data_IF_468240555646
#
_entry.id   IF_468240555646
#
_cell.length_a   1.000
_cell.length_b   1.000
_cell.length_c   1.000
_cell.angle_alpha   90.00
_cell.angle_beta   90.00
_cell.angle_gamma   90.00
#
_symmetry.space_group_name_H-M   'P 1'
#
loop_
_entity.id
_entity.type
_entity.pdbx_description
1 polymer ?
#
# COMPACT_ATOMS: atom_id res chain seq x y z
N UNK A 1 -25.16 -7.68 -22.97
CA UNK A 1 -23.99 -8.44 -22.20
C UNK A 1 -23.32 -9.36 -23.01
N UNK A 2 -22.11 -8.89 -23.20
CA UNK A 2 -21.27 -10.41 -23.91
C UNK A 2 -19.77 -10.17 -22.23
N UNK A 3 -20.68 -11.97 -22.60
CA UNK A 3 -18.97 -12.48 -21.50
C UNK A 3 -17.93 -12.31 -22.13
N UNK A 4 -17.19 -11.51 -21.48
CA UNK A 4 -15.77 -11.80 -22.13
C UNK A 4 -14.91 -12.93 -21.33
N UNK A 5 -15.17 -13.77 -22.11
CA UNK A 5 -14.35 -15.54 -21.50
C UNK A 5 -12.71 -14.57 -22.15
N UNK A 6 -11.58 -14.69 -20.75
CA UNK A 6 -10.36 -14.59 -20.99
C UNK A 6 -9.91 -16.52 -21.93
N UNK A 7 -9.29 -16.22 -22.44
CA UNK A 7 -8.73 -17.82 -22.97
C UNK A 7 -8.08 -18.09 -22.09
N UNK A 8 -8.31 -19.33 -21.84
CA UNK A 8 -7.41 -20.59 -20.77
C UNK A 8 -6.42 -20.34 -21.92
N UNK A 9 -4.97 -20.50 -20.81
CA UNK A 9 -3.70 -20.71 -21.50
C UNK A 9 -3.62 -22.25 -22.43
N UNK A 10 -3.75 -22.23 -23.81
CA UNK A 10 -3.50 -22.69 -24.59
C UNK A 10 -2.19 -24.22 -24.73
N UNK A 11 -2.39 -25.09 -23.78
CA UNK A 11 -1.39 -26.53 -23.86
C UNK A 11 -0.62 -26.71 -25.65
N UNK A 12 0.26 -26.52 -25.18
CA UNK A 12 1.19 -26.60 -26.04
C UNK A 12 1.35 -28.08 -26.73
N UNK A 13 0.45 -28.94 -26.86
CA UNK A 13 0.53 -29.91 -27.29
C UNK A 13 -0.76 -30.86 -26.74
N UNK A 14 -1.84 -30.67 -27.40
CA UNK A 14 -3.39 -31.34 -27.01
C UNK A 14 -3.63 -32.80 -27.27
N UNK A 15 -2.36 -33.53 -27.90
CA UNK A 15 -2.57 -34.43 -28.54
C UNK A 15 -1.88 -35.77 -27.23
N UNK A 16 -0.74 -35.70 -27.04
CA UNK A 16 0.12 -36.05 -25.94
C UNK A 16 -0.63 -36.63 -24.57
N UNK A 17 -1.12 -35.68 -23.85
CA UNK A 17 -2.06 -35.25 -22.50
C UNK A 17 -2.95 -34.66 -22.21
N UNK A 18 -4.09 -35.43 -21.36
CA UNK A 18 -5.42 -34.51 -20.77
C UNK A 18 -5.15 -34.06 -19.46
N UNK A 19 -5.20 -32.66 -19.14
CA UNK A 19 -5.43 -32.14 -17.44
C UNK A 19 -6.90 -32.40 -17.44
N UNK A 20 -6.73 -33.09 -16.58
CA UNK A 20 -7.97 -34.01 -15.54
C UNK A 20 -8.13 -32.48 -14.14
N UNK A 21 -9.24 -31.32 -14.11
CA UNK A 21 -9.11 -30.29 -12.91
C UNK A 21 -10.07 -30.26 -12.62
N UNK A 22 -11.34 -31.79 -11.91
CA UNK A 22 -12.33 -31.83 -11.76
C UNK A 22 -12.46 -33.05 -10.86
N UNK A 23 -11.54 -34.49 -11.32
CA UNK A 23 -12.19 -35.20 -10.48
C UNK A 23 -11.57 -35.83 -9.29
N UNK A 24 -10.15 -34.53 -8.82
CA UNK A 24 -9.15 -34.67 -7.69
C UNK A 24 -8.69 -33.23 -7.56
N UNK A 25 -9.75 -32.68 -6.43
CA UNK A 25 -9.00 -31.06 -6.02
C UNK A 25 -8.29 -31.25 -4.77
N UNK A 26 -7.53 -30.18 -4.57
CA UNK A 26 -6.50 -29.90 -3.46
C UNK A 26 -7.59 -29.27 -2.24
N UNK A 27 -7.51 -29.54 -1.00
CA UNK A 27 -8.16 -28.52 -0.18
C UNK A 27 -7.57 -27.39 0.52
N UNK A 28 -6.36 -27.98 0.43
CA UNK A 28 -5.25 -26.57 0.81
C UNK A 28 -4.93 -25.84 -0.20
N UNK A 29 -5.85 -25.03 -0.15
CA UNK A 29 -5.19 -23.92 -1.62
C UNK A 29 -5.23 -22.27 -1.01
N UNK A 30 -4.93 -21.19 -1.70
CA UNK A 30 -5.03 -19.58 -0.83
C UNK A 30 -5.14 -19.37 -2.24
N UNK A 31 -5.12 -17.94 -2.64
CA UNK A 31 -5.05 -16.94 -3.23
C UNK A 31 -3.56 -16.51 -3.22
N UNK A 32 -2.99 -16.16 -4.46
CA UNK A 32 -1.90 -16.10 -5.04
C UNK A 32 -1.51 -14.50 -4.26
N UNK A 33 -2.32 -13.61 -4.95
CA UNK A 33 -2.51 -12.26 -4.83
C UNK A 33 -3.00 -12.06 -3.10
N UNK A 34 -2.23 -11.30 -2.53
CA UNK A 34 -2.30 -10.54 -1.41
C UNK A 34 -2.57 -9.15 -0.56
N UNK A 35 -1.86 -8.81 -1.86
CA UNK A 35 -2.02 -7.15 -1.55
C UNK A 35 -2.45 -6.68 -2.75
N UNK A 36 -3.12 -5.46 -2.00
CA UNK A 36 -2.94 -3.99 -2.64
C UNK A 36 -2.05 -2.84 -2.69
N UNK A 37 -0.87 -2.76 -3.84
CA UNK A 37 -0.03 -1.30 -3.26
C UNK A 37 -1.27 0.13 -4.41
N UNK A 38 -0.90 0.95 -3.36
CA UNK A 38 -1.55 2.14 -4.09
C UNK A 38 -0.33 3.32 -4.16
N UNK A 39 -0.04 3.99 -5.29
CA UNK A 39 0.68 4.52 -5.71
C UNK A 39 0.39 6.48 -6.22
N UNK A 40 0.93 6.97 -6.54
CA UNK A 40 0.86 8.40 -7.32
C UNK A 40 2.31 8.46 -8.14
N UNK A 41 1.86 9.16 -9.39
CA UNK A 41 2.55 8.96 -10.41
C UNK A 41 4.02 9.49 -10.70
N UNK A 42 3.66 10.93 -10.08
CA UNK A 42 4.74 11.96 -10.26
C UNK A 42 4.62 12.74 -11.31
N UNK A 43 3.68 12.60 -12.31
CA UNK A 43 3.49 13.08 -13.49
C UNK A 43 2.19 13.32 -13.78
N UNK A 44 1.82 13.68 -14.87
CA UNK A 44 0.63 14.05 -15.90
C UNK A 44 0.35 12.42 -16.52
N UNK A 45 -0.74 12.70 -17.20
CA UNK A 45 -1.37 11.77 -17.91
C UNK A 45 -0.46 11.23 -19.04
N UNK A 46 -0.24 11.67 -20.14
CA UNK A 46 0.87 11.93 -20.77
C UNK A 46 1.70 10.97 -20.64
N UNK A 47 3.02 11.42 -19.60
CA UNK A 47 4.18 11.28 -19.44
C UNK A 47 4.00 9.78 -18.08
N UNK A 48 2.94 9.70 -17.78
CA UNK A 48 2.57 8.23 -17.02
C UNK A 48 2.02 7.28 -17.60
N UNK A 49 1.09 7.20 -18.98
CA UNK A 49 0.83 6.52 -19.97
C UNK A 49 2.41 5.65 -20.16
N UNK A 50 3.44 7.08 -20.53
CA UNK A 50 4.78 6.38 -21.37
C UNK A 50 5.57 5.74 -20.89
N UNK A 51 5.61 5.98 -19.21
CA UNK A 51 6.36 5.99 -18.21
C UNK A 51 6.22 4.16 -18.30
N UNK A 52 4.85 3.92 -17.90
CA UNK A 52 4.29 2.87 -17.36
C UNK A 52 3.88 1.74 -18.45
N UNK A 53 3.92 2.29 -19.60
CA UNK A 53 3.88 1.16 -20.94
C UNK A 53 5.41 1.18 -21.84
N UNK A 54 6.17 1.97 -21.46
CA UNK A 54 7.50 1.75 -22.39
C UNK A 54 8.16 2.02 -21.33
N UNK A 55 8.04 2.32 -20.13
CA UNK A 55 9.44 2.52 -19.23
C UNK A 55 10.07 0.35 -18.63
N UNK A 56 11.20 0.96 -17.88
CA UNK A 56 11.21 -0.19 -16.97
C UNK A 56 10.61 -0.70 -15.60
N UNK A 57 9.40 0.40 -15.60
CA UNK A 57 8.60 0.23 -14.32
C UNK A 57 6.96 0.04 -15.31
N UNK A 58 5.65 -0.60 -14.29
CA UNK A 58 4.87 -0.79 -15.01
C UNK A 58 3.67 -1.31 -13.39
N UNK A 59 2.28 -0.93 -13.75
CA UNK A 59 1.40 -1.58 -12.61
C UNK A 59 0.37 -2.58 -13.56
N UNK A 60 -0.31 -2.82 -12.82
CA UNK A 60 -1.41 -3.44 -13.27
C UNK A 60 -2.99 -2.54 -13.72
N UNK A 61 -2.61 -1.37 -12.56
CA UNK A 61 -3.89 -0.82 -13.18
C UNK A 61 -3.29 1.07 -12.92
N UNK A 62 -3.59 1.93 -14.33
CA UNK A 62 -3.34 2.91 -14.38
C UNK A 62 -5.04 3.84 -13.80
N UNK A 63 -4.91 5.02 -13.22
CA UNK A 63 -6.13 5.81 -13.41
C UNK A 63 -6.05 7.11 -13.40
N UNK A 64 -6.07 7.54 -14.87
CA UNK A 64 -5.90 9.06 -15.17
C UNK A 64 -6.58 9.88 -14.38
N UNK A 65 -5.84 11.48 -14.62
CA UNK A 65 -6.83 12.90 -14.05
C UNK A 65 -7.45 12.73 -14.94
N UNK A 66 -8.91 12.98 -15.18
CA UNK A 66 -9.84 13.07 -16.21
C UNK A 66 -11.60 12.66 -15.44
N UNK A 67 -11.97 13.06 -16.40
CA UNK A 67 -13.83 13.13 -16.60
C UNK A 67 -14.42 11.95 -16.16
N UNK A 68 -13.63 11.24 -17.11
CA UNK A 68 -14.09 9.45 -17.87
C UNK A 68 -14.23 8.62 -16.99
N UNK A 69 -14.39 7.48 -17.10
CA UNK A 69 -15.03 6.56 -16.11
C UNK A 69 -14.07 5.38 -15.99
N UNK A 70 -13.22 5.70 -16.83
CA UNK A 70 -12.07 4.41 -17.77
C UNK A 70 -11.09 3.95 -16.91
N UNK A 71 -10.79 3.07 -16.55
CA UNK A 71 -9.62 2.34 -15.47
C UNK A 71 -9.08 1.66 -16.49
N UNK A 72 -7.04 1.71 -16.96
CA UNK A 72 -6.95 1.53 -17.78
C UNK A 72 -5.93 -0.02 -17.33
N UNK A 73 -6.29 -1.18 -17.45
CA UNK A 73 -5.85 -2.43 -17.16
C UNK A 73 -4.77 -2.49 -18.06
N UNK A 74 -3.09 -2.00 -17.70
CA UNK A 74 -2.02 -1.92 -18.27
C UNK A 74 -1.13 -3.60 -18.17
N UNK A 75 -1.59 -4.63 -17.16
CA UNK A 75 -0.78 -5.87 -16.78
C UNK A 75 -1.51 -6.49 -16.36
N UNK A 76 -1.91 -7.52 -17.33
CA UNK A 76 -3.15 -8.61 -16.61
C UNK A 76 -3.10 -9.25 -15.08
N UNK A 77 -4.05 -8.98 -14.11
CA UNK A 77 -3.91 -9.77 -13.06
C UNK A 77 -2.63 -11.03 -12.73
N UNK A 78 -2.86 -11.55 -13.55
CA UNK A 78 -2.10 -12.98 -13.64
C UNK A 78 -1.02 -13.33 -14.15
N UNK A 79 0.12 -11.64 -14.25
CA UNK A 79 1.43 -11.34 -14.56
C UNK A 79 1.68 -10.59 -13.42
N UNK A 80 3.09 -10.62 -13.62
CA UNK A 80 3.99 -10.07 -12.83
C UNK A 80 3.83 -8.43 -13.48
N UNK A 81 3.56 -7.15 -12.43
CA UNK A 81 4.13 -5.88 -12.37
C UNK A 81 5.00 -5.07 -11.95
N UNK A 82 5.87 -4.44 -12.75
CA UNK A 82 6.75 -3.68 -11.84
C UNK A 82 6.56 -2.95 -11.03
N UNK A 83 6.01 -2.63 -9.81
CA UNK A 83 5.69 -0.91 -9.50
C UNK A 83 6.22 -1.47 -7.35
N UNK A 84 6.21 -2.13 -6.98
CA UNK A 84 6.72 -2.31 -5.49
C UNK A 84 8.06 -1.86 -5.38
N UNK A 85 8.96 -2.68 -6.10
CA UNK A 85 10.33 -2.24 -5.72
C UNK A 85 10.92 -3.67 -4.65
N UNK A 86 11.87 -2.93 -3.66
CA UNK A 86 12.46 -3.59 -2.87
C UNK A 86 12.00 -2.84 -1.47
N UNK A 87 11.29 -3.99 -0.56
CA UNK A 87 10.43 -3.47 0.63
C UNK A 87 9.97 -4.82 0.90
N UNK A 88 8.75 -4.63 1.97
CA UNK A 88 8.30 -5.46 2.51
C UNK A 88 7.04 -4.81 3.36
N UNK A 89 5.91 -5.89 3.95
CA UNK A 89 5.07 -5.60 4.99
C UNK A 89 4.81 -7.03 5.21
N UNK A 90 3.68 -7.09 6.43
CA UNK A 90 3.08 -8.42 6.49
C UNK A 90 3.98 -9.56 6.83
N UNK A 91 5.55 -9.52 6.96
CA UNK A 91 5.96 -11.02 6.58
C UNK A 91 6.65 -11.18 5.47
N UNK A 92 5.77 -10.42 4.19
CA UNK A 92 6.24 -10.59 3.07
C UNK A 92 7.38 -9.64 2.13
N UNK A 93 8.51 -10.27 1.52
CA UNK A 93 9.29 -9.38 0.91
C UNK A 93 8.67 -9.54 -0.49
N UNK A 94 9.50 -9.22 -1.90
CA UNK A 94 9.14 -9.35 -3.34
C UNK A 94 7.49 -8.89 -3.46
N UNK A 95 6.70 -7.85 -3.05
CA UNK A 95 5.52 -7.66 -3.28
C UNK A 95 4.93 -7.96 -4.99
N UNK A 96 6.08 -7.38 -5.73
CA UNK A 96 5.32 -8.04 -7.14
C UNK A 96 4.69 -8.93 -7.16
N UNK A 97 5.51 -10.09 -6.32
CA UNK A 97 4.91 -11.51 -7.03
C UNK A 97 3.89 -11.79 -6.53
N UNK A 98 3.08 -11.00 -5.44
CA UNK A 98 1.89 -11.05 -4.72
C UNK A 98 0.88 -10.06 -4.76
N UNK A 99 1.15 -9.04 -5.71
CA UNK A 99 0.29 -7.78 -5.01
C UNK A 99 -0.47 -7.45 -6.62
N UNK A 100 -1.34 -6.71 -6.63
CA UNK A 100 -1.47 -5.88 -7.27
C UNK A 100 -1.50 -4.00 -7.28
N UNK A 101 -0.65 -3.75 -8.24
CA UNK A 101 -0.43 -2.28 -8.05
C UNK A 101 -0.79 -1.44 -8.85
N UNK A 102 -1.83 -0.03 -8.56
CA UNK A 102 -2.58 0.50 -8.57
C UNK A 102 -1.62 1.75 -8.57
N UNK A 103 -1.73 2.87 -10.03
CA UNK A 103 -0.73 3.83 -10.37
C UNK A 103 -2.20 5.06 -10.32
N UNK A 104 -2.38 6.29 -9.64
CA UNK A 104 -2.97 7.29 -9.56
C UNK A 104 -2.18 8.42 -10.46
N UNK A 105 -2.48 9.10 -11.12
CA UNK A 105 -1.88 10.43 -11.21
C UNK A 105 -2.30 11.50 -10.83
N UNK A 106 -1.48 11.73 -10.11
CA UNK A 106 -1.23 12.98 -9.05
C UNK A 106 0.27 13.48 -9.37
N UNK A 107 0.34 14.60 -8.50
CA UNK A 107 2.01 15.18 -8.95
C UNK A 107 2.78 15.17 -7.52
N UNK A 108 1.63 14.64 -6.91
CA UNK A 108 2.44 14.42 -4.81
C UNK A 108 2.59 15.20 -4.63
N UNK A 109 3.79 16.04 -4.82
CA UNK A 109 4.00 16.96 -3.91
C UNK A 109 4.10 17.99 -4.34
N UNK A 110 3.39 19.22 -4.16
CA UNK A 110 3.38 20.27 -5.00
C UNK A 110 4.59 21.23 -5.43
N UNK A 111 4.41 21.95 -6.30
CA UNK A 111 5.90 21.83 -7.29
C UNK A 111 7.17 22.63 -6.17
N UNK A 112 6.58 23.91 -5.20
CA UNK A 112 7.60 24.74 -5.12
C UNK A 112 7.60 23.90 -3.36
N UNK A 113 7.41 23.01 -3.02
CA UNK A 113 7.93 22.25 -2.21
C UNK A 113 8.27 20.88 -2.48
N UNK A 114 9.16 20.59 -3.76
CA UNK A 114 9.84 19.46 -4.19
C UNK A 114 11.06 19.92 -4.11
N UNK A 115 11.83 19.62 -3.75
CA UNK A 115 13.65 19.25 -3.00
C UNK A 115 13.71 18.86 -4.47
N UNK A 116 15.04 18.87 -4.71
CA UNK A 116 16.46 18.42 -5.30
C UNK A 116 16.15 17.03 -4.48
N UNK A 117 15.73 16.10 -5.16
CA UNK A 117 16.16 14.39 -4.46
C UNK A 117 18.05 14.00 -3.58
N UNK A 118 17.60 14.30 -2.49
CA UNK A 118 18.57 13.98 -1.86
C UNK A 118 18.98 12.53 -1.62
N UNK A 119 20.38 12.33 -1.94
CA UNK A 119 21.10 11.24 -2.24
C UNK A 119 22.37 11.14 -0.75
N UNK A 120 22.39 10.15 -0.16
CA UNK A 120 23.02 9.78 1.28
C UNK A 120 24.23 9.11 0.18
N UNK A 121 25.21 9.36 1.43
CA UNK A 121 26.88 8.98 0.66
C UNK A 121 27.11 7.89 0.46
N UNK A 122 26.08 6.78 0.08
CA UNK A 122 25.72 5.06 -0.59
C UNK A 122 25.18 5.69 -1.71
N UNK A 123 24.79 6.96 -1.95
CA UNK A 123 23.48 7.08 -3.43
C UNK A 123 22.16 6.76 -3.27
N UNK A 124 21.81 5.53 -1.85
CA UNK A 124 20.34 5.85 -1.90
C UNK A 124 19.17 7.55 -1.58
N UNK A 125 18.28 7.25 -1.71
CA UNK A 125 17.30 8.11 -2.25
C UNK A 125 16.81 8.67 -0.45
N UNK A 126 17.09 9.80 -0.11
CA UNK A 126 16.20 10.31 1.22
C UNK A 126 15.16 10.63 1.18
N UNK A 127 13.93 10.08 1.43
CA UNK A 127 12.83 11.04 1.75
C UNK A 127 12.81 11.96 2.30
N UNK A 128 12.27 12.90 1.79
CA UNK A 128 11.62 14.29 2.83
C UNK A 128 10.82 14.07 3.42
N UNK A 129 10.38 14.02 4.76
CA UNK A 129 9.41 14.64 5.50
C UNK A 129 8.62 15.82 5.14
N UNK A 130 7.64 15.48 3.89
CA UNK A 130 6.36 16.47 3.69
C UNK A 130 5.37 16.73 4.82
N UNK A 131 4.86 18.07 5.45
CA UNK A 131 3.62 18.16 6.21
C UNK A 131 2.44 17.89 5.22
N UNK A 132 1.60 18.11 5.44
CA UNK A 132 -0.09 17.30 5.28
C UNK A 132 -0.18 18.55 3.95
N UNK A 133 0.12 19.63 4.09
CA UNK A 133 0.08 21.10 3.47
C UNK A 133 1.04 20.85 2.04
N UNK A 134 1.82 20.21 1.94
CA UNK A 134 2.40 20.32 0.97
C UNK A 134 1.73 19.04 0.03
N UNK A 135 1.27 18.13 -0.04
CA UNK A 135 0.57 16.99 -0.47
C UNK A 135 -0.24 17.84 -1.82
N UNK A 136 -0.45 17.28 -2.68
CA UNK A 136 -1.40 17.50 -3.66
C UNK A 136 -2.74 16.63 -3.54
N UNK A 137 -3.98 17.32 -3.58
CA UNK A 137 -4.95 16.31 -3.72
C UNK A 137 -5.70 15.56 -4.69
N UNK A 138 -6.18 14.33 -4.41
CA UNK A 138 -6.98 13.59 -5.61
C UNK A 138 -8.18 14.53 -6.26
N UNK A 139 -8.39 13.95 -7.07
CA UNK A 139 -9.65 14.18 -7.72
C UNK A 139 -11.04 13.43 -6.92
N UNK A 140 -12.07 13.92 -7.03
CA UNK A 140 -13.20 13.19 -6.38
C UNK A 140 -13.73 11.70 -7.36
N UNK A 141 -13.73 12.23 -8.77
CA UNK A 141 -13.69 10.95 -10.02
C UNK A 141 -12.49 9.97 -9.88
N UNK A 142 -11.17 10.27 -9.38
CA UNK A 142 -10.53 9.69 -8.91
C UNK A 142 -10.95 8.73 -8.17
N UNK A 143 -11.00 9.28 -6.31
CA UNK A 143 -10.72 8.26 -5.36
C UNK A 143 -12.60 7.21 -6.01
N UNK A 144 -13.50 8.10 -6.67
CA UNK A 144 -14.66 6.95 -7.05
C UNK A 144 -14.07 5.60 -7.60
N UNK A 145 -13.60 5.92 -8.63
CA UNK A 145 -12.70 4.55 -9.61
C UNK A 145 -11.72 4.31 -8.63
N UNK A 146 -10.85 4.47 -7.55
CA UNK A 146 -10.05 3.74 -6.61
C UNK A 146 -11.07 2.74 -5.85
N UNK A 147 -11.79 3.41 -5.14
CA UNK A 147 -12.66 2.69 -4.49
C UNK A 147 -13.71 1.48 -4.94
N UNK A 148 -14.25 1.66 -6.56
CA UNK A 148 -14.72 0.43 -6.60
C UNK A 148 -13.85 -0.33 -7.32
N UNK A 149 -12.34 -0.20 -7.83
CA UNK A 149 -11.37 -1.06 -8.30
C UNK A 149 -10.53 -1.81 -7.35
N UNK A 150 -10.49 -1.38 -5.91
CA UNK A 150 -10.01 -1.54 -4.62
C UNK A 150 -11.15 -2.66 -4.23
N UNK A 151 -12.27 -2.55 -4.20
CA UNK A 151 -13.25 -3.12 -3.70
C UNK A 151 -13.45 -4.46 -4.83
N UNK A 152 -13.84 -4.28 -5.89
CA UNK A 152 -13.77 -5.61 -6.85
C UNK A 152 -11.93 -6.48 -7.04
N UNK A 153 -11.38 -5.92 -6.52
CA UNK A 153 -9.77 -6.61 -6.32
C UNK A 153 -9.87 -7.40 -5.14
N UNK A 154 -10.13 -6.50 -3.75
CA UNK A 154 -10.18 -7.24 -2.64
C UNK A 154 -11.25 -8.44 -2.78
N UNK A 155 -12.35 -8.28 -3.09
CA UNK A 155 -13.74 -8.85 -2.80
C UNK A 155 -12.84 -10.69 -4.00
N UNK A 156 -12.73 -10.17 -4.52
CA UNK A 156 -12.39 -11.64 -5.85
C UNK A 156 -11.00 -12.12 -5.14
N UNK A 157 -9.82 -11.43 -4.39
CA UNK A 157 -8.49 -12.37 -4.32
C UNK A 157 -8.93 -12.58 -2.75
N UNK A 158 -10.12 -11.82 -1.63
CA UNK A 158 -10.00 -12.44 -0.55
C UNK A 158 -8.90 -11.32 0.36
N UNK A 159 -9.01 -10.00 -0.69
CA UNK A 159 -7.72 -9.42 0.39
C UNK A 159 -8.30 -9.19 1.65
N UNK A 160 -7.45 -8.86 2.83
CA UNK A 160 -7.49 -8.39 3.98
C UNK A 160 -7.07 -7.02 4.13
N UNK A 161 -8.02 -6.10 4.88
CA UNK A 161 -8.17 -5.14 5.02
C UNK A 161 -6.74 -3.88 5.19
N UNK A 162 -6.13 -4.82 6.14
CA UNK A 162 -4.93 -4.26 6.60
C UNK A 162 -3.54 -4.53 5.34
N UNK A 163 -4.21 -5.13 4.34
CA UNK A 163 -3.09 -5.29 2.79
C UNK A 163 -3.45 -4.85 2.04
N UNK A 164 -4.29 -3.64 2.28
CA UNK A 164 -4.45 -2.89 1.09
C UNK A 164 -3.87 -1.39 1.78
N UNK A 165 -2.44 -1.55 0.80
CA UNK A 165 -1.47 -0.47 1.12
C UNK A 165 -0.94 0.57 1.17
N UNK A 166 -0.01 1.59 1.28
CA UNK A 166 0.61 2.40 0.03
C UNK A 166 1.74 2.04 -0.21
N UNK A 167 2.90 2.78 -1.13
CA UNK A 167 3.92 2.49 -1.30
C UNK A 167 5.06 2.71 0.11
N UNK A 168 4.62 3.75 0.29
CA UNK A 168 5.30 4.37 1.86
C UNK A 168 5.13 3.25 2.80
N UNK A 169 4.43 1.99 2.95
CA UNK A 169 3.87 1.23 3.76
C UNK A 169 5.12 0.20 3.65
N UNK A 170 5.40 0.25 2.62
CA UNK A 170 5.91 -1.63 2.57
C UNK A 170 7.65 -0.44 1.92
N UNK A 171 7.78 0.20 1.59
CA UNK A 171 9.08 0.72 1.31
C UNK A 171 9.52 2.04 2.13
N UNK A 172 9.52 2.10 3.34
CA UNK A 172 9.40 3.86 4.05
C UNK A 172 10.70 4.60 4.25
N UNK A 173 11.75 4.52 3.79
CA UNK A 173 12.92 4.73 3.59
C UNK A 173 13.24 5.41 1.84
N UNK A 174 12.53 5.24 1.58
CA UNK A 174 12.30 5.14 -0.24
C UNK A 174 11.59 5.79 -0.48
N UNK A 175 10.15 5.30 -0.21
CA UNK A 175 8.58 6.04 -0.94
C UNK A 175 7.87 6.93 -0.13
N UNK A 176 7.05 7.66 -0.44
CA UNK A 176 6.22 8.21 0.41
C UNK A 176 4.64 8.58 -0.37
N UNK A 177 4.07 7.56 -1.28
CA UNK A 177 3.24 7.34 -2.13
C UNK A 177 2.29 6.40 -1.97
N UNK A 178 1.14 6.80 -1.45
CA UNK A 178 0.04 7.92 -2.12
C UNK A 178 0.20 9.15 -1.49
N UNK A 179 0.79 9.17 -0.15
CA UNK A 179 1.02 10.30 0.61
C UNK A 179 0.25 10.73 1.67
N UNK A 180 -0.10 11.88 2.04
CA UNK A 180 -0.81 12.27 3.07
C UNK A 180 -1.82 12.57 3.15
N UNK A 181 -2.34 13.38 2.09
CA UNK A 181 -3.66 13.84 1.60
C UNK A 181 -4.67 12.51 0.59
N UNK A 182 -3.90 11.31 0.48
CA UNK A 182 -4.52 9.99 -0.29
C UNK A 182 -5.86 9.73 1.22
N UNK A 183 -7.13 9.74 0.76
CA UNK A 183 -7.92 9.59 1.63
C UNK A 183 -8.38 8.45 2.66
N UNK A 184 -7.26 7.80 2.83
CA UNK A 184 -7.43 6.43 3.44
C UNK A 184 -8.85 5.68 4.50
N UNK A 185 -9.09 7.21 5.56
CA UNK A 185 -9.94 7.43 6.15
C UNK A 185 -11.17 7.16 5.73
N UNK A 186 -11.37 8.13 4.73
CA UNK A 186 -12.67 7.79 3.97
C UNK A 186 -12.74 6.57 3.26
N UNK A 187 -12.32 6.26 2.34
CA UNK A 187 -12.33 4.75 1.82
C UNK A 187 -12.84 3.54 2.91
N UNK A 188 -11.94 3.75 3.71
CA UNK A 188 -12.76 3.09 5.13
C UNK A 188 -14.01 3.07 5.46
N UNK A 189 -14.22 4.59 6.05
CA UNK A 189 -15.58 4.82 6.40
C UNK A 189 -16.60 4.45 5.43
N UNK A 190 -16.46 5.33 4.51
CA UNK A 190 -17.70 5.42 3.14
C UNK A 190 -17.57 4.31 2.40
N UNK A 191 -16.64 3.14 2.52
CA UNK A 191 -16.23 2.01 0.99
C UNK A 191 -15.94 0.66 1.78
N UNK A 192 -15.97 0.70 2.78
CA UNK A 192 -15.14 -0.29 4.12
C UNK A 192 -14.25 -0.85 3.19
N UNK A 193 -13.09 -0.15 2.53
CA UNK A 193 -12.03 -0.56 2.03
C UNK A 193 -10.63 0.24 3.13
N UNK A 194 -9.69 -0.76 3.20
CA UNK A 194 -8.05 -0.46 3.54
C UNK A 194 -8.65 -1.32 5.17
N UNK A 195 -7.73 -0.87 5.92
CA UNK A 195 -7.63 -0.43 7.46
C UNK A 195 -7.92 0.95 8.09
N UNK A 196 -8.71 0.73 8.78
CA UNK A 196 -8.38 1.76 10.11
C UNK A 196 -8.80 1.47 11.60
N UNK A 197 -8.11 2.43 12.48
CA UNK A 197 -8.78 2.35 13.85
C UNK A 197 -9.61 2.62 14.31
N UNK A 198 -10.34 2.42 15.52
CA UNK A 198 -11.43 3.06 15.96
C UNK A 198 -10.95 3.72 17.32
N UNK A 199 -11.72 5.12 16.80
CA UNK A 199 -11.69 6.27 18.08
C UNK A 199 -11.67 5.84 19.56
N UNK A 200 -12.94 4.81 19.62
CA UNK A 200 -12.46 4.68 21.40
C UNK A 200 -11.59 3.83 21.65
N UNK A 201 -10.77 3.21 20.84
CA UNK A 201 -9.78 2.04 21.27
C UNK A 201 -8.30 3.21 21.16
N UNK A 202 -8.23 4.52 20.25
CA UNK A 202 -7.53 4.79 19.65
C UNK A 202 -7.15 5.94 21.59
N UNK A 203 -8.74 5.99 21.86
CA UNK A 203 -8.71 7.08 23.42
C UNK A 203 -8.65 6.13 24.42
N UNK A 204 -8.88 5.10 24.32
CA UNK A 204 -8.36 4.23 25.22
C UNK A 204 -6.88 4.21 25.66
N UNK A 205 -6.18 4.10 24.85
CA UNK A 205 -4.57 4.12 24.61
C UNK A 205 -4.32 4.95 25.23
N UNK A 206 -4.73 6.31 24.97
CA UNK A 206 -4.40 8.17 25.23
C UNK A 206 -4.16 7.93 26.79
N UNK A 207 -5.36 7.53 26.98
CA UNK A 207 -5.91 7.57 28.82
C UNK A 207 -4.85 6.89 29.43
N UNK A 208 -4.46 5.80 28.64
CA UNK A 208 -3.51 4.32 29.99
C UNK A 208 -2.23 5.30 29.71
N UNK A 209 -1.59 6.35 29.03
CA UNK A 209 -0.64 6.91 28.95
C UNK A 209 1.02 5.61 29.19
N UNK A 210 0.50 4.60 27.77
CA UNK A 210 1.71 3.61 27.99
C UNK A 210 2.86 4.04 27.34
N UNK A 211 2.96 5.24 26.38
CA UNK A 211 3.88 5.77 25.47
C UNK A 211 5.02 6.25 26.50
N UNK A 212 4.54 6.82 27.72
CA UNK A 212 5.59 7.02 28.72
C UNK A 212 6.33 6.31 29.11
N UNK A 213 5.91 4.96 29.52
CA UNK A 213 6.80 3.79 29.98
C UNK A 213 7.42 2.91 29.35
N UNK A 214 7.15 2.95 27.46
CA UNK A 214 7.21 2.24 26.55
C UNK A 214 8.48 2.61 26.16
N UNK A 215 9.22 1.33 26.17
CA UNK A 215 10.63 1.64 25.58
C UNK A 215 10.68 1.23 23.56
N UNK A 216 11.40 2.18 23.08
CA UNK A 216 12.54 2.10 21.65
C UNK A 216 11.80 0.33 21.45
N UNK A 217 12.42 -0.41 21.81
CA UNK A 217 12.10 -1.90 21.36
C UNK A 217 10.56 -2.69 21.65
N UNK A 218 10.23 -1.87 22.42
CA UNK A 218 8.48 -2.38 22.75
C UNK A 218 8.18 -1.84 21.48
N UNK A 219 8.15 -0.21 21.33
CA UNK A 219 7.12 0.44 20.60
C UNK A 219 7.26 0.01 18.84
N UNK A 220 8.75 -0.32 18.66
CA UNK A 220 9.51 -1.32 17.59
C UNK A 220 8.94 -2.38 16.74
N UNK A 221 8.22 -3.19 18.08
CA UNK A 221 7.70 -4.18 18.16
C UNK A 221 5.98 -3.85 17.78
N UNK A 222 5.62 -3.08 18.57
CA UNK A 222 4.11 -2.97 18.16
C UNK A 222 4.19 -2.62 16.60
N UNK A 223 5.15 -1.92 15.86
CA UNK A 223 5.07 -1.93 14.55
C UNK A 223 5.12 -3.31 13.42
N UNK A 224 5.98 -4.22 13.80
CA UNK A 224 5.87 -5.24 13.48
C UNK A 224 5.04 -6.32 13.25
N UNK A 225 4.05 -6.55 14.42
CA UNK A 225 3.07 -6.51 14.90
C UNK A 225 1.89 -6.40 13.85
N UNK A 226 2.20 -5.16 13.47
CA UNK A 226 1.00 -4.21 12.09
C UNK A 226 1.35 -5.34 11.19
N UNK A 227 2.85 -4.91 10.50
CA UNK A 227 3.34 -5.83 9.80
C UNK A 227 4.56 -4.81 9.08
N UNK A 228 4.73 -3.66 9.71
CA UNK A 228 6.14 -2.78 9.04
C UNK A 228 7.40 -3.53 9.39
N UNK A 229 8.36 -3.44 8.58
CA UNK A 229 9.49 -3.99 8.65
C UNK A 229 10.31 -2.84 9.15
N UNK A 230 10.87 -2.86 10.55
CA UNK A 230 11.72 -2.40 11.11
C UNK A 230 12.62 -2.48 12.05
N UNK A 231 13.93 -2.19 11.46
CA UNK A 231 14.89 -3.08 12.43
C UNK A 231 14.88 -3.02 14.05
N UNK A 232 15.70 -3.74 14.70
CA UNK A 232 16.00 -3.75 15.71
C UNK A 232 16.48 -3.72 16.78
N UNK A 233 17.39 -2.32 16.07
CA UNK A 233 18.14 -1.30 17.05
C UNK A 233 17.22 -0.58 18.22
N UNK A 234 17.71 0.12 19.04
CA UNK A 234 17.86 0.69 19.96
C UNK A 234 17.43 1.84 19.89
N UNK A 235 17.50 2.29 18.99
CA UNK A 235 17.46 3.93 18.76
C UNK A 235 16.70 3.95 17.50
N UNK A 236 16.01 5.66 17.75
CA UNK A 236 15.23 5.93 16.46
C UNK A 236 16.37 6.72 15.40
N UNK A 237 16.93 5.77 14.86
CA UNK A 237 17.80 6.42 13.92
C UNK A 237 16.64 6.58 12.51
N UNK A 238 17.73 6.96 11.02
CA UNK A 238 16.58 7.46 10.03
C UNK A 238 15.65 6.19 9.79
N UNK A 239 16.05 5.23 9.42
CA UNK A 239 14.85 3.99 8.81
C UNK A 239 13.87 3.18 9.88
N UNK A 240 14.30 3.71 11.13
CA UNK A 240 12.86 3.74 12.03
C UNK A 240 11.98 4.92 12.02
N UNK A 241 12.44 6.15 12.06
CA UNK A 241 11.89 7.38 12.03
C UNK A 241 11.45 7.09 10.35
N UNK A 242 11.66 6.83 9.41
CA UNK A 242 11.11 6.58 8.20
C UNK A 242 9.67 5.83 8.26
N UNK A 243 9.98 4.42 8.87
CA UNK A 243 8.31 3.57 8.91
C UNK A 243 7.88 4.42 9.95
N UNK A 244 7.88 5.13 11.04
CA UNK A 244 7.07 6.44 11.61
C UNK A 244 6.31 7.20 10.71
N UNK A 245 7.06 7.76 9.82
CA UNK A 245 6.56 8.66 8.76
C UNK A 245 5.42 7.73 7.64
N UNK A 246 6.18 6.81 6.96
CA UNK A 246 5.10 5.83 6.54
C UNK A 246 3.50 5.88 7.02
N UNK A 247 3.79 5.03 8.33
CA UNK A 247 2.35 5.16 9.51
C UNK A 247 1.71 5.99 9.31
N UNK A 248 2.25 7.11 9.43
CA UNK A 248 1.77 8.50 9.77
C UNK A 248 0.64 9.25 8.44
N UNK A 249 1.89 9.05 7.56
CA UNK A 249 0.97 9.00 6.26
C UNK A 249 -0.14 8.95 5.69
N UNK A 250 -0.24 6.82 6.44
CA UNK A 250 -1.62 6.50 6.18
C UNK A 250 -2.49 6.41 7.76
N UNK A 251 -2.18 6.55 8.98
CA UNK A 251 -3.12 6.81 9.63
C UNK A 251 -2.74 8.07 10.50
N UNK A 252 -2.04 8.95 10.41
CA UNK A 252 -2.30 9.99 11.05
C UNK A 252 -2.11 10.96 10.08
N UNK A 253 -2.07 11.55 9.21
CA UNK A 253 -1.99 12.24 8.08
C UNK A 253 -1.91 13.28 7.94
N UNK A 254 -2.45 14.12 9.14
CA UNK A 254 -2.85 15.58 9.40
C UNK A 254 -1.72 15.70 9.91
N UNK A 255 -0.55 14.79 10.79
CA UNK A 255 0.58 15.43 11.36
C UNK A 255 1.81 14.29 10.54
N UNK A 256 2.22 14.19 10.14
CA UNK A 256 2.88 13.33 9.44
C UNK A 256 4.17 13.66 9.67
N UNK A 257 5.20 13.77 10.84
CA UNK A 257 6.39 14.08 11.12
C UNK A 257 7.53 13.55 10.92
N UNK A 258 7.26 11.81 11.40
CA UNK A 258 8.37 10.49 11.36
C UNK A 258 8.94 10.63 12.96
N UNK A 259 8.46 11.52 13.84
CA UNK A 259 8.40 11.72 15.15
C UNK A 259 7.49 10.97 15.74
N UNK A 260 7.60 9.55 16.68
CA UNK A 260 6.45 8.79 17.45
C UNK A 260 5.99 9.75 18.62
N UNK A 261 5.09 9.89 18.87
CA UNK A 261 4.32 10.59 19.83
C UNK A 261 3.33 9.89 20.45
N UNK A 262 2.58 10.28 21.39
CA UNK A 262 1.70 9.27 22.28
C UNK A 262 0.04 9.21 21.12
N UNK A 263 0.30 9.85 20.78
CA UNK A 263 -1.44 9.51 19.73
C UNK A 263 -0.76 8.31 18.52
N UNK A 264 0.54 8.72 18.02
CA UNK A 264 0.79 7.67 17.01
C UNK A 264 1.28 6.35 17.55
N UNK A 265 1.49 6.42 18.90
CA UNK A 265 1.61 5.08 19.30
C UNK A 265 0.43 4.38 19.83
N UNK A 266 -0.82 5.55 20.31
CA UNK A 266 -2.18 4.92 20.52
C UNK A 266 -2.81 4.11 18.86
N UNK A 267 -2.59 5.09 17.88
CA UNK A 267 -3.26 4.91 17.18
C UNK A 267 -2.74 3.59 16.17
N UNK A 268 -1.53 3.22 16.78
CA UNK A 268 -0.81 1.74 16.43
C UNK A 268 -1.20 0.71 17.66
N UNK A 269 -1.65 1.15 18.70
CA UNK A 269 -1.76 0.34 19.50
C UNK A 269 -2.93 -0.28 19.20
N UNK A 270 -4.32 0.58 18.45
CA UNK A 270 -6.00 0.49 18.48
C UNK A 270 -5.44 -0.84 17.05
N UNK A 271 -4.67 -0.35 16.26
CA UNK A 271 -5.17 -1.11 14.86
C UNK A 271 -4.14 -2.64 15.60
N UNK A 272 -3.56 -2.96 15.91
CA UNK A 272 -2.69 -3.67 16.64
C UNK A 272 -3.86 -4.73 17.08
N UNK A 273 -4.80 -4.20 18.35
CA UNK A 273 -5.74 -5.04 18.93
C UNK A 273 -6.97 -5.39 17.92
N UNK A 274 -7.35 -4.54 16.89
CA UNK A 274 -8.34 -4.59 15.83
C UNK A 274 -7.76 -5.42 14.60
N UNK A 275 -7.26 -5.47 14.29
CA UNK A 275 -6.29 -6.88 13.36
C UNK A 275 -5.49 -7.64 14.08
N UNK A 276 -5.66 -8.49 15.16
CA UNK A 276 -5.34 -9.40 15.82
C UNK A 276 -5.55 -10.32 15.42
N UNK A 277 -4.95 -11.23 14.88
CA UNK A 277 -5.08 -12.65 14.61
C UNK A 277 -5.81 -12.75 13.10
N UNK A 278 -4.87 -11.56 12.65
CA UNK A 278 -5.20 -11.67 10.90
C UNK A 278 -4.21 -11.77 9.93
N UNK A 279 -3.24 -12.26 10.66
CA UNK A 279 -1.80 -13.23 9.89
C UNK A 279 -2.53 -14.13 8.78
N UNK A 280 -2.02 -14.16 7.77
CA UNK A 280 -1.92 -14.96 6.38
C UNK A 280 -1.20 -16.08 6.69
N UNK A 281 -1.62 -17.22 8.23
CA UNK A 281 -0.92 -19.04 8.01
C UNK A 281 -0.51 -19.01 6.76
N UNK A 282 0.21 -19.09 6.13
CA UNK A 282 1.06 -19.79 4.74
C UNK A 282 1.16 -18.60 3.34
#
# INVERSE_FOLDING_TARGET
>A
MACVTTPSPQVANPESYVVDSETYQATGKSQRIKTIVLHYTVSDNDRSIKLLTQGKVSAHYLILKNNDNKIYNLVPESERAWHAGDGGFAGRTILNDTSIGIEIVNDGIQKQYRGALKKDADGAQNIDYHPYKHFVEFDEIQIKKVAQLVQDIATRYEIRPKNIIGHSDLAPSRKIDPGAKFPWQRLYKEYGIGAWYNESDKAFFMLQNEFDDATIPEIKQAFREYGYQINDSDKWDKPSRDVVYAFQLHFHPLNPTGTIDAETYAILKALNIKYAGTEDFY
#
